data_IF_874650953880
#
_entry.id   IF_874650953880
#
_cell.length_a   1.000
_cell.length_b   1.000
_cell.length_c   1.000
_cell.angle_alpha   90.00
_cell.angle_beta   90.00
_cell.angle_gamma   90.00
#
_symmetry.space_group_name_H-M   'P 1'
#
loop_
_entity.id
_entity.type
_entity.pdbx_description
1 polymer ?
#
# COMPACT_ATOMS: atom_id res chain seq x y z
N UNK A 1 -6.68 4.70 39.82
CA UNK A 1 -5.47 4.26 39.71
C UNK A 1 -5.10 3.52 38.59
N UNK A 2 -4.50 3.25 37.15
CA UNK A 2 -3.47 2.68 36.67
C UNK A 2 -2.91 3.58 35.12
N UNK A 3 -2.67 4.84 34.97
CA UNK A 3 -1.59 5.52 34.07
C UNK A 3 -0.88 4.24 33.19
N UNK A 4 -1.04 3.52 32.83
CA UNK A 4 -0.61 2.82 31.55
C UNK A 4 0.37 3.95 31.28
N UNK A 5 2.29 3.30 31.27
CA UNK A 5 3.72 3.70 31.04
C UNK A 5 2.88 4.15 29.68
N UNK A 6 2.72 5.14 29.04
CA UNK A 6 3.08 5.19 27.22
C UNK A 6 4.69 5.07 27.03
N UNK A 7 4.78 3.94 26.73
CA UNK A 7 6.22 4.00 26.19
C UNK A 7 5.86 4.73 24.66
N UNK A 8 6.17 6.20 25.33
CA UNK A 8 6.54 7.20 23.92
C UNK A 8 7.92 6.79 23.56
N UNK A 9 7.94 5.56 22.42
CA UNK A 9 9.56 5.24 21.70
C UNK A 9 9.67 6.57 21.09
N UNK A 10 10.55 7.51 21.59
CA UNK A 10 11.51 8.63 21.20
C UNK A 10 11.88 8.42 19.87
N UNK A 11 10.76 8.32 18.73
CA UNK A 11 11.15 7.86 17.71
C UNK A 11 11.51 9.11 16.84
N UNK A 12 12.52 8.73 16.49
CA UNK A 12 13.50 9.17 15.06
C UNK A 12 12.93 9.96 13.78
N UNK A 13 12.53 10.84 13.01
CA UNK A 13 12.07 11.08 11.92
C UNK A 13 11.31 10.34 10.82
N UNK A 14 11.82 9.21 10.69
CA UNK A 14 11.83 8.24 10.23
C UNK A 14 11.67 6.45 10.71
N UNK A 15 10.91 5.73 11.37
CA UNK A 15 11.36 4.70 12.08
C UNK A 15 10.44 3.73 10.70
N UNK A 16 12.08 3.34 9.87
CA UNK A 16 12.48 2.38 8.84
C UNK A 16 11.36 1.03 9.49
N UNK A 17 11.30 0.13 10.33
CA UNK A 17 11.06 -1.32 10.66
C UNK A 17 9.66 -0.84 10.50
N UNK A 18 8.86 0.06 11.10
CA UNK A 18 7.79 0.05 10.81
C UNK A 18 6.95 0.34 9.93
N UNK A 19 7.05 0.57 8.88
CA UNK A 19 6.91 1.16 7.33
C UNK A 19 7.57 -0.28 6.39
N UNK A 20 8.40 -0.55 6.62
CA UNK A 20 9.05 -2.71 6.27
C UNK A 20 7.90 -3.41 6.61
N UNK A 21 7.61 -3.37 7.72
CA UNK A 21 6.55 -4.32 8.28
C UNK A 21 5.04 -3.97 7.55
N UNK A 22 4.49 -2.94 7.77
CA UNK A 22 3.47 -2.28 6.85
C UNK A 22 3.84 -2.85 5.59
N UNK A 23 4.78 -2.47 5.00
CA UNK A 23 4.66 -2.32 3.04
C UNK A 23 4.89 -4.35 3.24
N UNK A 24 5.13 -5.02 4.26
CA UNK A 24 5.07 -6.58 3.60
C UNK A 24 3.81 -6.70 4.07
N UNK A 25 3.00 -6.46 5.02
CA UNK A 25 1.71 -6.80 5.14
C UNK A 25 0.72 -6.18 4.44
N UNK A 26 1.02 -5.83 3.62
CA UNK A 26 0.13 -4.69 2.45
C UNK A 26 0.41 -5.72 0.85
N UNK A 27 1.84 -6.08 0.92
CA UNK A 27 2.13 -6.65 -0.38
C UNK A 27 1.71 -8.26 -0.33
N UNK A 28 1.60 -8.64 1.00
CA UNK A 28 0.86 -10.17 1.31
C UNK A 28 -0.32 -10.15 0.99
N UNK A 29 -1.60 -9.06 1.18
CA UNK A 29 -2.60 -8.73 1.12
C UNK A 29 -2.79 -9.00 -0.26
N UNK A 30 -2.17 -8.03 -0.95
CA UNK A 30 -2.03 -7.93 -2.59
C UNK A 30 -1.84 -9.12 -3.21
N UNK A 31 -0.56 -9.62 -2.58
CA UNK A 31 -0.74 -11.67 -3.55
C UNK A 31 -1.53 -12.36 -3.25
N UNK A 32 -2.20 -12.77 -2.04
CA UNK A 32 -3.09 -13.29 -1.36
C UNK A 32 -4.52 -12.98 -2.46
N UNK A 33 -4.85 -11.49 -2.94
CA UNK A 33 -5.97 -10.94 -3.80
C UNK A 33 -5.30 -11.31 -5.06
N UNK A 34 -4.24 -11.10 -5.66
CA UNK A 34 -4.18 -11.49 -6.80
C UNK A 34 -4.35 -12.88 -7.21
N UNK A 35 -4.14 -13.92 -6.36
CA UNK A 35 -4.37 -15.54 -6.70
C UNK A 35 -5.35 -15.72 -7.01
N UNK A 36 -6.65 -14.22 -6.17
CA UNK A 36 -8.11 -15.23 -6.40
C UNK A 36 -8.87 -15.02 -7.31
N UNK A 37 -8.04 -13.64 -7.95
CA UNK A 37 -8.22 -13.08 -9.27
C UNK A 37 -7.83 -13.99 -10.92
N UNK A 38 -6.40 -14.53 -10.27
CA UNK A 38 -5.86 -15.40 -11.48
C UNK A 38 -6.58 -16.46 -11.54
N UNK A 39 -6.84 -17.42 -10.69
CA UNK A 39 -8.24 -18.43 -10.73
C UNK A 39 -9.73 -18.13 -11.55
N UNK A 40 -10.03 -16.91 -10.62
CA UNK A 40 -11.21 -16.19 -11.40
C UNK A 40 -11.10 -16.18 -12.85
N UNK A 41 -9.96 -15.10 -13.71
CA UNK A 41 -9.55 -15.10 -14.79
C UNK A 41 -9.43 -16.63 -15.53
N UNK A 42 -8.88 -17.17 -14.87
CA UNK A 42 -8.63 -18.93 -15.64
C UNK A 42 -10.01 -19.55 -15.85
N UNK A 43 -10.64 -19.55 -14.63
CA UNK A 43 -12.06 -20.37 -15.15
C UNK A 43 -12.95 -19.89 -15.31
N UNK A 44 -13.44 -18.35 -15.77
CA UNK A 44 -14.77 -17.36 -16.15
C UNK A 44 -14.17 -16.47 -17.28
N UNK A 45 -14.70 -16.43 -17.82
CA UNK A 45 -14.80 -15.49 -19.12
C UNK A 45 -15.12 -13.96 -18.50
N UNK A 46 -14.23 -13.48 -18.11
CA UNK A 46 -13.70 -12.42 -17.60
C UNK A 46 -12.98 -11.64 -18.81
N UNK A 47 -13.46 -10.61 -19.39
CA UNK A 47 -12.86 -9.61 -20.24
C UNK A 47 -11.29 -9.22 -20.03
N UNK A 48 -10.35 -9.44 -20.69
CA UNK A 48 -9.31 -8.80 -20.84
C UNK A 48 -8.93 -7.05 -20.24
N UNK A 49 -9.71 -6.60 -20.53
CA UNK A 49 -9.99 -4.99 -20.41
C UNK A 49 -10.36 -4.60 -18.95
N UNK A 50 -10.96 -5.33 -18.11
CA UNK A 50 -11.50 -5.21 -17.06
C UNK A 50 -10.39 -5.49 -15.87
N UNK A 51 -8.98 -5.92 -16.25
CA UNK A 51 -7.48 -6.46 -15.88
C UNK A 51 -6.94 -5.29 -15.00
N UNK A 52 -7.17 -3.97 -15.87
CA UNK A 52 -5.92 -3.16 -15.65
C UNK A 52 -6.82 -2.15 -14.47
N UNK A 53 -8.14 -2.48 -14.51
CA UNK A 53 -8.85 -1.89 -13.31
C UNK A 53 -8.98 -2.58 -12.10
N UNK A 54 -9.38 -3.92 -11.98
CA UNK A 54 -9.14 -4.94 -11.04
C UNK A 54 -7.44 -4.86 -10.32
N UNK A 55 -6.50 -4.68 -11.24
CA UNK A 55 -5.21 -4.41 -10.74
C UNK A 55 -5.03 -3.07 -10.02
N UNK A 56 -5.63 -2.46 -10.20
CA UNK A 56 -5.55 -0.88 -9.07
C UNK A 56 -6.42 -0.69 -7.80
N UNK A 57 -7.77 -2.20 -8.30
CA UNK A 57 -7.81 -2.04 -6.80
C UNK A 57 -7.61 -2.42 -5.79
N UNK A 58 -6.53 -3.77 -5.86
CA UNK A 58 -5.59 -4.84 -5.37
C UNK A 58 -5.00 -3.59 -4.85
N UNK A 59 -4.20 -2.79 -5.70
CA UNK A 59 -3.03 -1.98 -5.13
C UNK A 59 -3.61 -1.05 -4.41
N UNK A 60 -4.32 -0.24 -4.44
CA UNK A 60 -5.27 0.14 -3.65
C UNK A 60 -5.71 -0.47 -1.89
N UNK A 61 -5.96 -1.32 -1.81
CA UNK A 61 -6.49 -2.33 -0.70
C UNK A 61 -5.31 -2.78 -0.28
N UNK A 62 -4.09 -3.03 -0.71
CA UNK A 62 -2.73 -3.55 -0.48
C UNK A 62 -2.27 -2.08 0.06
N UNK A 63 -2.31 -0.80 -0.30
CA UNK A 63 -1.87 0.63 0.42
C UNK A 63 -2.41 1.20 1.58
N UNK A 64 -3.55 0.69 1.52
CA UNK A 64 -4.31 0.88 2.57
C UNK A 64 -4.22 0.56 3.62
N UNK A 65 -4.35 -1.37 3.93
CA UNK A 65 -3.73 -1.73 4.34
C UNK A 65 -2.15 -1.50 5.11
N UNK A 66 -0.97 -0.97 4.54
CA UNK A 66 0.13 -0.61 4.93
C UNK A 66 0.12 0.39 5.51
N UNK A 67 -0.60 1.44 4.90
CA UNK A 67 -0.67 2.78 5.71
C UNK A 67 -1.37 2.77 6.88
N UNK A 68 -2.39 1.99 7.10
CA UNK A 68 -3.14 1.75 8.16
C UNK A 68 -2.35 1.35 9.51
N UNK A 69 -1.57 -0.30 8.87
CA UNK A 69 -0.93 -0.51 9.93
C UNK A 69 0.34 0.09 10.24
N UNK A 70 0.88 1.00 9.81
CA UNK A 70 2.13 2.03 9.50
C UNK A 70 1.77 2.55 10.92
N UNK A 71 1.11 4.03 10.32
CA UNK A 71 0.05 4.71 11.12
C UNK A 71 -0.87 4.69 12.59
N UNK A 72 -1.11 3.35 12.57
CA UNK A 72 -1.19 2.74 14.15
C UNK A 72 0.04 2.75 14.81
N UNK A 73 0.60 2.34 14.48
CA UNK A 73 2.23 2.03 15.31
C UNK A 73 2.84 3.64 15.66
N UNK A 74 2.58 4.33 14.63
CA UNK A 74 3.36 5.58 14.50
C UNK A 74 2.22 6.74 15.44
N UNK A 75 0.74 6.75 15.60
CA UNK A 75 0.30 7.75 16.17
C UNK A 75 0.06 8.67 15.99
N UNK A 76 0.70 9.33 14.82
CA UNK A 76 0.98 11.10 14.49
C UNK A 76 0.86 11.08 13.03
N UNK A 77 0.86 12.36 12.31
CA UNK A 77 0.86 12.74 11.07
C UNK A 77 0.39 11.42 10.18
N UNK A 78 -0.45 11.21 10.31
CA UNK A 78 -1.51 9.51 9.48
C UNK A 78 -1.30 9.80 7.94
N UNK A 79 -1.50 11.27 7.52
CA UNK A 79 -1.50 11.57 6.50
C UNK A 79 -0.08 11.59 5.64
N UNK A 80 0.63 11.93 5.98
CA UNK A 80 2.15 11.90 5.99
C UNK A 80 2.81 10.58 5.74
N UNK A 81 2.53 9.99 6.89
CA UNK A 81 2.83 8.32 6.53
C UNK A 81 2.13 7.86 5.82
N UNK A 82 1.36 7.88 6.04
CA UNK A 82 0.23 7.01 4.52
C UNK A 82 0.78 7.22 3.41
N UNK A 83 1.03 8.85 3.20
CA UNK A 83 1.25 9.32 1.31
C UNK A 83 2.97 8.76 1.51
N UNK A 84 3.83 8.89 2.32
CA UNK A 84 4.89 8.29 2.21
C UNK A 84 5.17 6.81 2.13
N UNK A 85 4.42 5.69 2.72
CA UNK A 85 3.74 4.20 2.51
C UNK A 85 2.89 4.08 1.00
N UNK A 86 2.35 5.40 0.45
CA UNK A 86 1.64 4.79 -0.89
C UNK A 86 2.83 4.87 -2.09
N UNK A 87 3.39 5.85 -1.70
CA UNK A 87 4.47 6.36 -2.39
C UNK A 87 5.77 5.24 -2.34
N UNK A 88 6.15 5.32 -1.72
CA UNK A 88 7.32 3.55 -1.53
C UNK A 88 6.83 2.49 -2.24
N UNK A 89 5.34 2.55 -1.67
CA UNK A 89 4.44 0.90 -2.60
C UNK A 89 4.69 0.76 -3.91
N UNK A 90 4.42 1.91 -4.58
CA UNK A 90 4.04 1.68 -6.24
C UNK A 90 5.56 2.13 -6.57
N UNK A 91 6.54 3.02 -6.04
CA UNK A 91 7.97 2.85 -6.87
C UNK A 91 8.87 1.84 -6.69
N UNK A 92 8.60 0.46 -5.33
CA UNK A 92 8.88 -1.06 -5.57
C UNK A 92 8.12 -1.36 -6.32
N UNK A 93 6.51 -1.55 -6.58
CA UNK A 93 6.14 -1.81 -7.73
C UNK A 93 6.73 -1.66 -9.12
N UNK A 94 6.79 0.00 -9.39
CA UNK A 94 7.34 0.18 -10.83
C UNK A 94 8.77 -0.23 -11.20
N UNK A 95 9.20 -0.26 -10.06
CA UNK A 95 10.85 -1.23 -9.62
C UNK A 95 11.33 -3.19 -10.44
N UNK A 96 9.85 -3.20 -9.34
CA UNK A 96 9.59 -4.95 -10.21
C UNK A 96 9.18 -4.95 -11.46
N UNK A 97 8.25 -3.96 -11.80
CA UNK A 97 7.74 -3.95 -13.46
C UNK A 97 9.08 -4.11 -14.21
N UNK A 98 10.12 -2.93 -13.70
CA UNK A 98 11.25 -2.51 -14.98
C UNK A 98 12.31 -4.43 -14.62
N UNK A 99 12.23 -4.63 -13.93
CA UNK A 99 12.93 -5.89 -14.04
C UNK A 99 12.32 -7.05 -14.50
N UNK A 100 10.80 -7.12 -13.89
CA UNK A 100 10.34 -8.89 -14.97
C UNK A 100 9.78 -8.48 -15.74
N UNK A 101 9.60 -6.98 -16.42
CA UNK A 101 8.63 -6.91 -17.90
C UNK A 101 9.80 -6.56 -19.05
N UNK A 102 10.52 -6.79 -19.93
CA UNK A 102 11.18 -6.35 -20.63
C UNK A 102 11.15 -4.98 -21.18
N UNK A 103 9.62 -4.75 -21.97
CA UNK A 103 9.15 -3.68 -22.24
C UNK A 103 8.65 -2.50 -21.71
N UNK A 104 8.77 -2.67 -20.35
CA UNK A 104 8.35 -1.66 -19.32
C UNK A 104 8.70 -0.27 -19.49
N UNK A 105 7.61 0.49 -19.83
CA UNK A 105 7.41 2.14 -20.21
C UNK A 105 6.77 2.64 -18.96
N UNK A 106 7.38 4.12 -18.20
CA UNK A 106 6.96 4.29 -17.29
C UNK A 106 5.77 5.35 -18.48
N UNK A 107 4.28 5.33 -18.50
CA UNK A 107 3.62 5.86 -19.22
C UNK A 107 2.75 7.00 -18.52
N UNK A 108 1.35 6.91 -19.39
CA UNK A 108 0.93 8.65 -18.39
C UNK A 108 -0.37 7.31 -17.44
N UNK A 109 -0.79 5.90 -17.68
CA UNK A 109 -0.61 5.11 -16.85
C UNK A 109 -0.03 4.81 -15.34
N UNK A 110 1.12 4.94 -15.39
CA UNK A 110 1.68 4.42 -14.52
C UNK A 110 1.68 6.22 -13.44
N UNK A 111 1.85 7.30 -14.12
CA UNK A 111 1.93 8.47 -13.36
C UNK A 111 0.49 8.78 -12.69
N UNK A 112 -0.54 8.23 -13.46
CA UNK A 112 -2.15 8.21 -12.39
C UNK A 112 -2.08 7.00 -11.29
N UNK A 113 -0.84 6.08 -11.69
CA UNK A 113 -1.00 5.33 -10.81
C UNK A 113 -0.57 5.78 -9.35
N UNK A 114 0.54 6.73 -9.30
CA UNK A 114 1.45 7.47 -8.39
C UNK A 114 0.36 8.49 -7.68
N UNK A 115 -0.36 9.34 -8.66
CA UNK A 115 -1.09 10.08 -8.23
C UNK A 115 -2.56 9.57 -6.75
N UNK A 116 -2.43 7.94 -7.63
CA UNK A 116 -4.00 7.70 -7.17
C UNK A 116 -3.36 6.60 -5.67
N UNK A 117 -1.82 5.60 -5.60
CA UNK A 117 -1.15 5.50 -4.66
C UNK A 117 -0.57 6.41 -3.49
N UNK A 118 -0.17 7.41 -3.57
CA UNK A 118 -0.23 8.76 -2.76
C UNK A 118 -1.72 8.69 -2.01
N UNK A 119 -2.85 8.91 -2.89
CA UNK A 119 -4.29 9.24 -2.28
C UNK A 119 -4.81 8.00 -1.63
N UNK A 120 -4.28 6.99 -2.08
CA UNK A 120 -4.73 5.68 -1.12
C UNK A 120 -4.05 5.97 0.36
N UNK A 121 -2.84 6.25 -0.16
CA UNK A 121 -2.05 5.93 1.21
C UNK A 121 -2.55 7.27 2.42
N UNK A 122 -2.76 8.16 1.58
CA UNK A 122 -3.29 9.79 2.35
C UNK A 122 -4.60 8.93 3.49
N UNK A 123 -4.66 8.82 2.60
CA UNK A 123 -6.48 8.28 3.40
C UNK A 123 -6.29 6.96 4.33
N UNK A 124 -6.15 6.02 3.96
CA UNK A 124 -5.38 4.69 4.81
C UNK A 124 -4.63 5.19 6.16
N UNK A 125 -3.70 6.21 6.12
CA UNK A 125 -3.00 6.52 7.17
C UNK A 125 -4.00 7.07 7.82
N UNK A 126 -4.67 8.42 7.17
CA UNK A 126 -5.63 9.39 8.55
C UNK A 126 -6.63 8.06 8.72
N UNK A 127 -6.95 7.12 8.15
CA UNK A 127 -7.84 6.55 9.52
C UNK A 127 -7.19 5.54 9.91
N UNK A 128 -5.89 4.87 10.09
CA UNK A 128 -5.25 4.38 10.88
C UNK A 128 -4.70 5.16 12.28
N UNK A 129 -4.79 6.12 11.91
CA UNK A 129 -4.29 7.17 13.18
C UNK A 129 -5.21 6.93 14.22
N UNK A 130 -6.29 7.11 13.71
CA UNK A 130 -7.58 7.08 14.67
C UNK A 130 -8.18 5.63 15.23
N UNK A 131 -7.97 4.23 14.63
CA UNK A 131 -7.94 3.23 14.75
C UNK A 131 -7.09 2.93 16.26
N UNK A 132 -8.13 2.21 17.49
CA UNK A 132 -7.56 1.77 18.48
C UNK A 132 -7.16 0.73 18.90
#
# INVERSE_FOLDING_TARGET
MKGGKKTTVKTGPLNIKIYGRGLIRGYIISLLLFLIVAVLITYTSIGENIIPLITSIIMIVGIVFAAIYASVNLRNKGWLHGGIIGLVFILILIGLSKIFIADYSVDRIALYKIGLSMGAGIIGGMLGVNIK
#
